data_IF_307041975261
#
_entry.id   IF_307041975261
#
_cell.length_a   1.000
_cell.length_b   1.000
_cell.length_c   1.000
_cell.angle_alpha   90.00
_cell.angle_beta   90.00
_cell.angle_gamma   90.00
#
_symmetry.space_group_name_H-M   'P 1'
#
loop_
_entity.id
_entity.type
_entity.pdbx_description
1 polymer ?
#
# COMPACT_ATOMS: atom_id res chain seq x y z
N UNK A 1 -27.62 -0.09 -42.88
CA UNK A 1 -27.33 -0.58 -41.86
C UNK A 1 -26.13 0.77 -41.40
N UNK A 2 -27.02 1.31 -40.31
CA UNK A 2 -26.15 2.55 -40.03
C UNK A 2 -24.82 2.01 -39.09
N UNK A 3 -23.70 2.75 -39.73
CA UNK A 3 -22.44 2.52 -38.37
C UNK A 3 -22.16 3.15 -37.26
N UNK A 4 -22.95 2.95 -36.15
CA UNK A 4 -22.78 3.70 -35.10
C UNK A 4 -20.88 3.51 -34.47
N UNK A 5 -20.65 4.56 -35.06
CA UNK A 5 -19.10 4.53 -34.37
C UNK A 5 -19.14 5.97 -32.97
N UNK A 6 -19.15 5.03 -32.05
CA UNK A 6 -19.59 5.40 -30.53
C UNK A 6 -18.19 6.31 -30.23
N UNK A 7 -17.81 7.32 -31.06
CA UNK A 7 -16.95 8.31 -30.59
C UNK A 7 -16.87 7.93 -28.97
N UNK A 8 -15.98 7.45 -28.71
CA UNK A 8 -15.48 7.59 -27.28
C UNK A 8 -14.76 9.11 -26.94
N UNK A 9 -15.72 9.77 -26.07
CA UNK A 9 -15.87 10.64 -25.52
C UNK A 9 -14.79 10.99 -24.14
N UNK A 10 -13.49 11.01 -24.34
CA UNK A 10 -12.76 11.54 -22.99
C UNK A 10 -13.04 12.72 -22.52
N UNK A 11 -14.00 12.22 -20.99
CA UNK A 11 -13.81 13.34 -20.36
C UNK A 11 -12.78 13.15 -19.84
N UNK A 12 -11.63 14.11 -20.03
CA UNK A 12 -10.64 14.77 -19.11
C UNK A 12 -11.01 14.61 -17.63
N UNK A 13 -11.36 13.91 -16.80
CA UNK A 13 -11.65 13.68 -15.33
C UNK A 13 -10.46 14.67 -14.60
N UNK A 14 -11.05 15.96 -13.87
CA UNK A 14 -10.06 16.58 -13.55
C UNK A 14 -9.19 15.59 -11.92
N UNK A 15 -8.05 15.85 -11.84
CA UNK A 15 -7.51 15.09 -10.99
C UNK A 15 -7.94 14.97 -9.20
N UNK A 16 -8.68 13.75 -9.14
CA UNK A 16 -9.39 14.50 -7.90
C UNK A 16 -8.77 13.93 -6.68
N UNK A 17 -8.10 14.52 -5.04
CA UNK A 17 -7.87 14.39 -4.46
C UNK A 17 -7.55 12.91 -3.88
N UNK A 18 -8.80 11.87 -4.24
CA UNK A 18 -8.73 10.54 -3.97
C UNK A 18 -7.54 9.46 -4.80
N UNK A 19 -7.48 10.34 -6.29
CA UNK A 19 -6.97 10.00 -7.51
C UNK A 19 -5.03 10.51 -6.84
N UNK A 20 -4.70 11.53 -6.49
CA UNK A 20 -3.27 11.51 -5.71
C UNK A 20 -3.04 10.80 -4.64
N UNK A 21 -4.05 10.34 -4.06
CA UNK A 21 -3.91 9.54 -2.57
C UNK A 21 -3.50 8.40 -3.05
N UNK A 22 -4.26 7.64 -4.33
CA UNK A 22 -3.95 6.66 -4.59
C UNK A 22 -2.34 5.96 -5.45
N UNK A 23 -2.16 7.56 -5.68
CA UNK A 23 -0.81 7.87 -6.35
C UNK A 23 0.74 7.67 -5.40
N UNK A 24 0.22 8.63 -3.83
CA UNK A 24 1.19 8.15 -2.78
C UNK A 24 1.47 7.07 -2.11
N UNK A 25 0.62 5.87 -2.79
CA UNK A 25 0.89 4.54 -2.72
C UNK A 25 2.00 4.03 -2.92
N UNK A 26 2.73 4.90 -4.43
CA UNK A 26 4.34 4.40 -4.89
C UNK A 26 5.16 5.27 -4.34
N UNK A 27 5.13 6.00 -3.91
CA UNK A 27 6.42 6.53 -2.96
C UNK A 27 7.15 5.44 -2.24
N UNK A 28 8.07 5.56 -2.40
CA UNK A 28 9.17 4.74 -1.61
C UNK A 28 9.97 5.32 -0.46
N UNK A 29 9.70 6.33 -0.41
CA UNK A 29 10.85 7.23 0.73
C UNK A 29 10.20 8.08 1.30
N UNK A 30 10.61 8.94 2.31
CA UNK A 30 10.04 10.04 3.38
C UNK A 30 10.27 11.16 2.63
N UNK A 31 11.72 11.08 1.71
CA UNK A 31 11.81 12.34 1.41
C UNK A 31 11.10 13.47 0.43
N UNK A 32 11.01 11.75 -1.15
CA UNK A 32 9.90 12.21 -1.98
C UNK A 32 8.84 12.61 -1.46
N UNK A 33 7.99 11.65 -0.12
CA UNK A 33 7.08 12.18 0.20
C UNK A 33 6.62 13.63 0.91
N UNK A 34 7.64 14.06 1.51
CA UNK A 34 8.07 15.71 1.86
C UNK A 34 7.95 16.45 0.56
N UNK A 35 9.05 16.32 -0.05
CA UNK A 35 8.84 16.88 -1.67
C UNK A 35 7.37 17.57 -2.05
N UNK A 36 6.68 16.32 -1.97
CA UNK A 36 5.59 16.63 -2.70
C UNK A 36 4.48 17.03 -1.47
N UNK A 37 4.06 16.87 -0.25
CA UNK A 37 3.47 17.97 0.58
C UNK A 37 3.89 19.30 0.58
N UNK A 38 5.32 19.74 -0.09
CA UNK A 38 5.69 21.28 -0.04
C UNK A 38 5.29 22.11 -1.35
N UNK A 39 4.50 20.95 -2.18
CA UNK A 39 4.41 21.82 -3.65
C UNK A 39 3.24 22.84 -3.20
N UNK A 40 2.26 22.29 -2.56
CA UNK A 40 1.03 23.73 -2.21
C UNK A 40 0.06 23.09 -1.32
N UNK A 41 -1.09 23.86 -0.84
CA UNK A 41 -1.58 23.53 0.44
C UNK A 41 -3.15 22.50 0.33
N UNK A 42 -3.37 21.75 -1.15
CA UNK A 42 -3.95 21.14 -1.84
C UNK A 42 -3.14 19.24 -1.50
N UNK A 43 -1.77 19.30 -1.24
CA UNK A 43 -0.81 18.44 -0.84
C UNK A 43 -0.92 18.07 0.60
N UNK A 44 -0.36 19.58 0.70
CA UNK A 44 -0.58 19.42 2.44
C UNK A 44 -2.10 19.04 3.16
N UNK A 45 -2.93 19.07 2.39
CA UNK A 45 -4.74 18.71 2.95
C UNK A 45 -4.46 17.32 2.93
N UNK A 46 -3.30 16.63 1.70
CA UNK A 46 -3.83 15.15 1.60
C UNK A 46 -2.79 14.35 2.63
N UNK A 47 -1.96 14.83 3.43
CA UNK A 47 -1.18 13.99 4.24
C UNK A 47 -2.22 13.73 5.23
N UNK A 48 -2.84 14.93 5.68
CA UNK A 48 -3.63 14.81 7.22
C UNK A 48 -4.17 14.12 6.88
N UNK A 49 -4.81 13.17 5.99
CA UNK A 49 -6.07 12.39 5.39
C UNK A 49 -5.79 10.84 5.52
N UNK A 50 -4.28 11.18 5.41
CA UNK A 50 -3.69 9.31 4.88
C UNK A 50 -4.00 8.85 6.10
N UNK A 51 -4.56 7.65 6.10
CA UNK A 51 -4.90 6.45 7.27
C UNK A 51 -3.85 5.22 7.05
N UNK A 52 -2.63 5.51 5.95
CA UNK A 52 -1.61 4.45 6.24
C UNK A 52 -0.34 5.07 5.79
N UNK A 53 0.95 4.48 5.76
CA UNK A 53 2.13 4.73 5.34
C UNK A 53 2.36 4.41 3.95
N UNK A 54 3.02 4.74 2.91
CA UNK A 54 3.60 4.18 2.25
C UNK A 54 4.72 4.01 2.12
N UNK A 55 5.53 3.82 3.14
CA UNK A 55 6.93 3.48 3.09
C UNK A 55 7.53 3.32 4.97
N UNK A 56 8.13 2.31 4.96
CA UNK A 56 8.53 2.06 6.32
C UNK A 56 8.73 3.18 7.44
N UNK A 57 7.69 3.33 8.24
CA UNK A 57 8.18 4.45 9.21
C UNK A 57 8.56 4.37 10.85
N UNK A 58 8.50 5.15 11.76
CA UNK A 58 9.25 5.11 12.87
C UNK A 58 8.34 5.73 13.46
N UNK A 59 7.51 6.80 13.51
CA UNK A 59 6.29 7.80 14.18
C UNK A 59 5.20 8.14 13.49
N UNK A 60 4.40 8.23 14.01
CA UNK A 60 2.95 8.78 13.60
C UNK A 60 3.22 10.48 13.18
N UNK A 61 4.44 11.27 13.34
CA UNK A 61 4.44 12.08 13.19
C UNK A 61 4.17 12.89 11.80
N UNK A 62 4.36 12.15 10.52
CA UNK A 62 4.04 12.64 9.17
C UNK A 62 2.65 12.13 8.75
N UNK A 63 2.02 11.15 9.68
CA UNK A 63 0.85 10.47 9.33
C UNK A 63 -0.08 10.47 10.52
N UNK A 64 -0.77 11.96 10.60
CA UNK A 64 -1.46 11.70 11.92
C UNK A 64 -2.26 11.52 12.27
N UNK A 65 -3.19 11.11 11.27
CA UNK A 65 -4.37 9.80 11.40
C UNK A 65 -4.82 8.26 11.02
N UNK A 66 -2.87 8.16 11.26
CA UNK A 66 -2.18 6.66 10.94
C UNK A 66 -3.57 6.09 11.60
N UNK A 67 -4.20 4.89 10.91
CA UNK A 67 -5.10 3.72 11.67
C UNK A 67 -4.42 2.33 11.31
N UNK A 68 -4.02 2.62 10.25
CA UNK A 68 -2.72 1.13 10.02
C UNK A 68 -2.10 1.51 9.65
N UNK A 69 -0.47 0.43 10.24
CA UNK A 69 0.24 1.02 9.50
C UNK A 69 0.41 -0.53 9.51
N UNK A 70 0.96 -0.26 7.48
CA UNK A 70 2.05 -1.45 7.05
C UNK A 70 3.36 -1.23 7.34
N UNK A 71 3.69 -2.60 7.53
CA UNK A 71 4.51 -3.16 7.43
C UNK A 71 5.79 -3.98 6.36
N UNK A 72 6.41 -2.77 5.89
CA UNK A 72 7.09 -3.59 4.54
C UNK A 72 8.79 -4.97 4.92
N UNK A 73 8.91 -4.65 6.14
CA UNK A 73 9.53 -6.10 6.87
C UNK A 73 9.09 -5.85 8.30
N UNK A 74 9.51 -7.36 8.45
CA UNK A 74 9.17 -7.77 9.59
C UNK A 74 10.19 -7.39 11.14
N UNK A 75 11.29 -6.33 9.91
CA UNK A 75 12.58 -5.34 11.12
C UNK A 75 11.64 -3.94 11.79
N UNK A 76 10.25 -3.82 10.99
CA UNK A 76 9.89 -2.38 10.82
C UNK A 76 8.93 -2.34 12.00
N UNK A 77 9.25 -1.19 12.79
CA UNK A 77 9.17 -0.26 14.50
C UNK A 77 7.29 -0.85 14.48
N UNK A 78 6.69 -1.34 15.21
CA UNK A 78 5.53 -1.32 15.25
C UNK A 78 5.26 0.19 16.39
N UNK A 79 4.36 0.83 15.89
CA UNK A 79 3.49 1.52 16.61
C UNK A 79 2.21 1.33 17.17
N UNK A 80 2.62 1.47 18.98
CA UNK A 80 1.14 1.30 19.46
C UNK A 80 -0.20 1.94 19.06
N UNK A 81 -1.23 1.35 18.76
CA UNK A 81 -2.51 1.99 18.85
C UNK A 81 -3.24 2.24 17.75
N UNK A 82 -2.26 1.50 16.61
CA UNK A 82 -2.90 0.94 15.51
C UNK A 82 -2.31 -0.39 14.98
N UNK A 83 -3.66 -0.85 13.68
CA UNK A 83 -3.57 -1.87 13.54
C UNK A 83 -2.49 -2.27 12.50
N UNK A 84 -1.63 -3.37 12.44
CA UNK A 84 -0.31 -3.86 11.64
C UNK A 84 -0.59 -4.72 10.34
N UNK A 85 -0.59 -4.04 9.45
CA UNK A 85 -0.74 -5.32 8.15
C UNK A 85 0.76 -5.42 7.73
N UNK A 86 1.10 -6.40 7.55
CA UNK A 86 2.30 -7.03 6.79
C UNK A 86 1.89 -7.19 5.24
N UNK A 87 2.97 -6.26 4.60
CA UNK A 87 2.97 -5.95 3.36
C UNK A 87 4.02 -7.04 2.35
N UNK A 88 4.50 -7.38 3.08
CA UNK A 88 5.64 -8.27 2.63
C UNK A 88 5.33 -9.24 2.22
N UNK A 89 6.19 -9.88 1.05
CA UNK A 89 6.36 -11.25 0.48
C UNK A 89 6.17 -12.51 1.66
N UNK A 90 5.20 -12.80 2.09
CA UNK A 90 5.45 -14.50 2.80
C UNK A 90 5.03 -15.96 2.04
N UNK A 91 5.67 -16.72 2.29
CA UNK A 91 5.38 -18.07 2.32
C UNK A 91 4.38 -18.50 3.07
N UNK A 92 3.24 -20.04 2.41
CA UNK A 92 1.89 -19.74 3.33
C UNK A 92 2.56 -20.27 4.70
N UNK A 93 3.38 -21.16 4.81
CA UNK A 93 4.18 -21.76 5.88
C UNK A 93 4.69 -20.33 6.80
N UNK A 94 5.20 -19.30 6.38
CA UNK A 94 5.75 -18.49 7.47
C UNK A 94 4.40 -17.99 7.86
N UNK A 95 3.20 -17.46 7.01
CA UNK A 95 2.01 -16.87 7.17
C UNK A 95 1.39 -17.72 8.66
N UNK A 96 1.41 -19.46 8.31
CA UNK A 96 0.61 -19.75 10.06
C UNK A 96 1.26 -19.67 10.97
N UNK A 97 2.99 -19.41 10.82
CA UNK A 97 3.65 -19.33 12.31
C UNK A 97 3.41 -17.75 12.60
N UNK A 98 2.92 -17.01 11.86
CA UNK A 98 2.65 -15.20 12.10
C UNK A 98 1.11 -14.35 11.80
N UNK A 99 0.36 -15.76 11.92
CA UNK A 99 -1.45 -15.04 12.79
C UNK A 99 -1.65 -15.06 13.79
N UNK A 100 -0.88 -13.80 14.34
CA UNK A 100 -1.50 -13.11 15.18
C UNK A 100 -3.03 -12.48 15.35
N UNK A 101 -3.88 -11.85 16.25
CA UNK A 101 -4.67 -10.99 16.02
C UNK A 101 -4.84 -10.06 15.44
N UNK A 102 -3.35 -9.37 15.60
CA UNK A 102 -3.20 -8.23 15.62
C UNK A 102 -2.38 -7.90 13.59
N UNK A 103 -2.05 -8.55 13.30
CA UNK A 103 -1.31 -8.79 12.24
C UNK A 103 -2.20 -9.17 10.55
N UNK A 104 -2.52 -8.87 9.21
CA UNK A 104 -2.76 -8.80 8.27
C UNK A 104 -2.08 -9.24 7.60
N UNK A 105 -1.63 -9.85 6.97
CA UNK A 105 -0.78 -10.19 5.69
C UNK A 105 -1.86 -10.45 4.47
N UNK A 106 -1.11 -9.11 3.37
CA UNK A 106 -1.84 -9.14 2.05
C UNK A 106 -1.22 -9.91 0.88
N UNK A 107 0.07 -10.73 0.95
CA UNK A 107 0.50 -11.28 0.21
C UNK A 107 1.69 -12.49 0.35
N UNK A 108 0.44 -13.15 0.00
CA UNK A 108 0.54 -14.80 0.45
C UNK A 108 1.29 -15.71 -0.77
N UNK A 109 2.57 -16.43 -1.19
CA UNK A 109 2.97 -17.04 -2.33
C UNK A 109 2.76 -18.08 -1.47
N UNK A 110 2.55 -19.29 -2.57
CA UNK A 110 2.30 -20.65 -2.56
C UNK A 110 2.99 -21.17 -3.15
N UNK A 111 4.40 -21.81 -2.74
CA UNK A 111 5.26 -23.14 -3.06
C UNK A 111 4.32 -24.12 -3.74
N UNK A 112 4.57 -23.67 -5.35
CA UNK A 112 4.27 -25.07 -6.28
C UNK A 112 5.15 -26.07 -5.95
N UNK A 113 4.73 -26.95 -5.19
CA UNK A 113 5.26 -28.61 -5.18
C UNK A 113 6.00 -28.98 -6.30
N UNK A 114 6.71 -28.63 -6.34
CA UNK A 114 7.85 -29.73 -7.47
C UNK A 114 7.59 -31.04 -7.79
N UNK A 115 6.73 -31.28 -8.48
CA UNK A 115 6.41 -32.83 -9.04
C UNK A 115 7.90 -33.24 -9.43
N UNK A 116 8.27 -33.89 -8.76
CA UNK A 116 9.28 -35.19 -8.81
C UNK A 116 8.78 -36.45 -9.51
N UNK A 117 9.01 -35.53 -10.93
CA UNK A 117 8.58 -37.24 -11.87
C UNK A 117 10.33 -37.84 -11.59
N UNK A 118 10.00 -38.43 -10.61
CA UNK A 118 10.66 -40.30 -10.51
C UNK A 118 10.34 -41.29 -11.41
N UNK A 119 10.75 -41.19 -12.87
CA UNK A 119 10.28 -41.87 -13.57
C UNK A 119 11.92 -42.84 -13.76
N UNK A 120 12.37 -43.58 -13.15
CA UNK A 120 12.14 -45.08 -13.32
C UNK A 120 13.12 -45.47 -14.68
#
# INVERSE_FOLDING_TARGET
>A
MGNTTTKYQEKKGKLTIENIMNVCRYIKNEEDYIKLMMVNKKYTAIYKKMRYNPFSIKSKKIFPKLTNQFLYSRNDKKIKGVKHVLVDVISYSEYIQEIDDDIYCCNIKYKKKTKKNMEK
#
